data_IF_007347344949
#
_entry.id   IF_007347344949
#
_cell.length_a   1.000
_cell.length_b   1.000
_cell.length_c   1.000
_cell.angle_alpha   90.00
_cell.angle_beta   90.00
_cell.angle_gamma   90.00
#
_symmetry.space_group_name_H-M   'P 1'
#
loop_
_entity.id
_entity.type
_entity.pdbx_description
1 polymer ?
#
# COMPACT_ATOMS: atom_id res chain seq x y z
N UNK A 1 -6.95 -10.32 -11.05
CA UNK A 1 -7.86 -9.42 -10.27
C UNK A 1 -7.12 -8.61 -9.61
N UNK A 2 -6.28 -7.84 -9.86
CA UNK A 2 -5.28 -6.79 -8.79
C UNK A 2 -5.66 -6.76 -7.66
N UNK A 3 -5.06 -7.31 -6.62
CA UNK A 3 -5.26 -6.79 -5.61
C UNK A 3 -5.12 -5.07 -4.56
N UNK A 4 -6.08 -4.76 -5.32
CA UNK A 4 -6.23 -3.00 -5.38
C UNK A 4 -6.24 -2.50 -3.76
N UNK A 5 -4.93 -2.27 -2.90
CA UNK A 5 -5.25 -1.93 -1.65
C UNK A 5 -5.20 -0.63 -1.51
N UNK A 6 -6.36 0.20 -0.68
CA UNK A 6 -6.07 1.52 -0.46
C UNK A 6 -5.69 1.93 0.67
N UNK A 7 -4.87 3.13 0.29
CA UNK A 7 -3.99 3.81 1.90
C UNK A 7 -4.99 4.00 2.67
N UNK A 8 -5.39 3.88 4.12
CA UNK A 8 -5.73 4.35 5.19
C UNK A 8 -5.35 5.37 5.44
N UNK A 9 -3.94 6.12 5.26
CA UNK A 9 -3.92 7.96 5.37
C UNK A 9 -4.54 8.91 4.65
N UNK A 10 -4.19 8.25 3.02
CA UNK A 10 -4.73 9.47 2.24
C UNK A 10 -5.93 8.86 1.17
N UNK A 11 -6.40 7.75 0.92
CA UNK A 11 -7.40 6.95 0.57
C UNK A 11 -6.55 6.68 -1.26
N UNK A 12 -5.37 6.87 -1.16
CA UNK A 12 -4.56 6.85 -2.34
C UNK A 12 -4.35 5.31 -2.51
N UNK A 13 -3.90 5.15 -3.60
CA UNK A 13 -3.37 3.76 -4.03
C UNK A 13 -2.13 2.97 -3.65
N UNK A 14 -2.11 1.77 -2.92
CA UNK A 14 -0.93 0.84 -1.99
C UNK A 14 -0.49 -0.07 -3.36
N UNK A 15 0.83 0.07 -3.44
CA UNK A 15 1.43 -1.11 -4.31
C UNK A 15 2.19 -2.13 -3.41
N UNK A 16 2.34 -3.12 -3.68
CA UNK A 16 2.60 -4.06 -3.29
C UNK A 16 4.57 -4.37 -3.39
N UNK A 17 5.34 -3.77 -2.84
CA UNK A 17 6.58 -3.98 -3.35
C UNK A 17 7.05 -5.35 -3.20
N UNK A 18 7.16 -5.78 -1.91
CA UNK A 18 7.66 -6.93 -1.41
C UNK A 18 6.33 -8.10 -0.99
N UNK A 19 6.21 -9.27 -1.36
CA UNK A 19 5.15 -9.24 -0.50
C UNK A 19 4.63 -10.00 1.18
N UNK A 20 3.72 -8.93 1.27
CA UNK A 20 3.58 -8.43 2.80
C UNK A 20 4.21 -7.10 2.81
N UNK A 21 4.89 -6.23 2.43
CA UNK A 21 5.01 -4.61 2.43
C UNK A 21 4.58 -4.13 1.42
N UNK A 22 3.42 -3.22 2.14
CA UNK A 22 2.65 -2.08 1.03
C UNK A 22 3.38 -0.64 1.08
N UNK A 23 3.64 -0.29 -0.22
CA UNK A 23 3.95 1.61 0.05
C UNK A 23 2.56 2.00 -0.95
N UNK A 24 1.96 3.12 -0.31
CA UNK A 24 1.48 4.33 -0.97
C UNK A 24 1.96 4.94 -2.02
N UNK A 25 1.39 5.35 -3.18
CA UNK A 25 2.22 6.02 -4.21
C UNK A 25 1.59 7.60 -4.11
N UNK A 26 0.62 7.98 -2.99
CA UNK A 26 0.48 9.13 -3.03
C UNK A 26 0.80 10.01 -1.54
N UNK A 27 1.37 9.25 -0.69
CA UNK A 27 1.71 9.53 0.37
C UNK A 27 2.84 8.78 1.10
N UNK A 28 3.61 8.13 0.21
CA UNK A 28 4.76 6.89 1.05
C UNK A 28 4.42 6.63 2.12
N UNK A 29 3.37 6.12 2.51
CA UNK A 29 3.06 5.78 4.05
C UNK A 29 3.28 4.24 3.39
N UNK A 30 3.89 3.18 4.49
CA UNK A 30 4.59 1.98 4.21
C UNK A 30 3.91 1.54 5.18
N UNK A 31 2.69 0.18 4.47
CA UNK A 31 2.70 -0.88 5.73
C UNK A 31 3.29 -2.56 5.94
N UNK A 32 3.83 -2.82 6.80
CA UNK A 32 4.41 -3.83 6.83
C UNK A 32 3.74 -4.84 7.87
N UNK A 33 2.97 -6.59 7.50
CA UNK A 33 2.13 -7.06 7.72
C UNK A 33 3.53 -8.20 8.94
N UNK A 34 3.92 -7.77 9.91
CA UNK A 34 4.69 -8.20 10.63
C UNK A 34 3.75 -9.54 11.39
#
# INVERSE_FOLDING_TARGET
>A
MDDIKKCPQCGGMMVELVPGKWECTNCSHKESND
#
